data_IF_311399035533
#
_entry.id   IF_311399035533
#
_cell.length_a   1.000
_cell.length_b   1.000
_cell.length_c   1.000
_cell.angle_alpha   90.00
_cell.angle_beta   90.00
_cell.angle_gamma   90.00
#
_symmetry.space_group_name_H-M   'P 1'
#
loop_
_entity.id
_entity.type
_entity.pdbx_description
1 polymer ?
#
# COMPACT_ATOMS: atom_id res chain seq x y z
N UNK A 1 3.27 -26.89 41.55
CA UNK A 1 3.21 -25.61 41.26
C UNK A 1 4.78 -25.73 40.34
N UNK A 2 4.97 -25.26 39.32
CA UNK A 2 6.38 -25.74 38.63
C UNK A 2 6.02 -25.50 37.11
N UNK A 3 5.16 -24.50 36.24
CA UNK A 3 5.63 -23.51 35.50
C UNK A 3 6.72 -24.15 34.04
N UNK A 4 5.78 -23.25 32.90
CA UNK A 4 6.94 -22.88 32.09
C UNK A 4 6.30 -24.03 30.99
N UNK A 5 6.45 -23.71 29.31
CA UNK A 5 6.23 -22.72 29.24
C UNK A 5 5.11 -22.28 28.02
N UNK A 6 4.21 -21.41 27.81
CA UNK A 6 3.76 -20.96 26.77
C UNK A 6 4.80 -20.21 25.44
N UNK A 7 5.17 -21.42 24.69
CA UNK A 7 5.47 -21.30 23.62
C UNK A 7 4.49 -19.80 22.65
N UNK A 8 4.61 -18.96 22.85
CA UNK A 8 3.93 -17.68 21.51
C UNK A 8 4.64 -17.37 20.62
N UNK A 9 4.66 -18.45 20.13
CA UNK A 9 4.23 -17.56 18.37
C UNK A 9 5.54 -16.50 18.06
N UNK A 10 6.67 -16.86 17.46
CA UNK A 10 7.62 -15.96 16.85
C UNK A 10 7.17 -16.56 15.56
N UNK A 11 6.17 -16.25 14.69
CA UNK A 11 6.21 -16.67 13.36
C UNK A 11 7.31 -15.32 12.88
N UNK A 12 8.09 -15.55 12.79
CA UNK A 12 9.33 -14.76 12.28
C UNK A 12 8.93 -14.26 10.73
N UNK A 13 7.73 -14.25 10.40
CA UNK A 13 7.78 -13.13 9.25
C UNK A 13 8.63 -12.52 8.98
N UNK A 14 9.62 -13.06 8.09
CA UNK A 14 10.76 -12.04 7.28
C UNK A 14 9.87 -10.64 6.75
N UNK A 15 10.39 -9.94 7.35
CA UNK A 15 10.29 -8.77 6.77
C UNK A 15 10.52 -8.72 5.19
N UNK A 16 10.05 -9.22 4.44
CA UNK A 16 10.65 -9.31 2.92
C UNK A 16 10.75 -7.80 2.88
N UNK A 17 11.51 -7.06 2.49
CA UNK A 17 11.75 -5.86 1.66
C UNK A 17 10.81 -5.35 0.51
N UNK A 18 9.66 -5.17 0.83
CA UNK A 18 8.66 -4.92 -0.68
C UNK A 18 8.59 -4.11 -0.83
N UNK A 19 8.67 -3.57 -2.47
CA UNK A 19 8.66 -2.00 -3.18
C UNK A 19 7.05 -2.00 -3.63
N UNK A 20 7.26 -1.11 -4.10
CA UNK A 20 6.47 -0.54 -5.23
C UNK A 20 6.94 -0.07 -6.40
N UNK A 21 7.04 -0.60 -7.61
CA UNK A 21 7.03 -0.63 -9.07
C UNK A 21 5.94 -0.21 -9.81
N UNK A 22 6.39 0.54 -10.91
CA UNK A 22 5.21 0.68 -12.29
C UNK A 22 3.83 0.35 -11.49
N UNK A 23 3.19 1.48 -10.37
CA UNK A 23 2.25 1.85 -10.16
C UNK A 23 1.94 2.76 -9.51
N UNK A 24 1.11 3.11 -8.38
CA UNK A 24 0.62 4.34 -7.70
C UNK A 24 0.50 4.10 -6.47
N UNK A 25 0.44 5.12 -5.69
CA UNK A 25 -0.26 5.00 -3.91
C UNK A 25 -0.90 6.25 -3.65
N UNK A 26 -2.03 6.14 -2.75
CA UNK A 26 -2.71 7.12 -1.83
C UNK A 26 -2.08 7.62 -0.66
N UNK A 27 -2.44 8.48 0.03
CA UNK A 27 -2.14 8.91 1.46
C UNK A 27 -3.62 8.79 2.10
N UNK A 28 -4.64 8.19 1.09
CA UNK A 28 -5.89 7.40 2.11
C UNK A 28 -6.34 6.77 1.41
N UNK A 29 -7.21 5.36 2.27
CA UNK A 29 -7.99 4.53 1.06
C UNK A 29 -9.08 4.72 0.31
N UNK A 30 -9.82 6.36 0.64
CA UNK A 30 -10.82 7.04 0.21
C UNK A 30 -10.38 7.87 -1.12
N UNK A 31 -8.89 8.21 -0.93
CA UNK A 31 -8.53 8.67 -2.36
C UNK A 31 -7.48 7.52 -3.31
N UNK A 32 -7.80 6.14 -2.66
CA UNK A 32 -7.21 5.22 -3.35
C UNK A 32 -8.71 5.02 -4.32
N UNK A 33 -9.94 4.81 -3.59
CA UNK A 33 -10.69 4.28 -4.19
C UNK A 33 -11.64 5.53 -5.12
N UNK A 34 -11.48 6.79 -5.18
CA UNK A 34 -11.73 7.64 -6.11
C UNK A 34 -10.80 7.72 -7.34
N UNK A 35 -9.34 7.12 -7.07
CA UNK A 35 -8.46 7.09 -7.94
C UNK A 35 -8.65 6.16 -8.93
N UNK A 36 -8.95 4.77 -8.22
CA UNK A 36 -9.67 3.53 -8.87
C UNK A 36 -10.71 3.79 -9.83
N UNK A 37 -12.13 4.13 -8.88
CA UNK A 37 -12.80 5.04 -9.51
C UNK A 37 -12.88 5.69 -10.84
N UNK A 38 -12.03 6.69 -11.11
CA UNK A 38 -11.69 7.56 -12.04
C UNK A 38 -11.04 7.18 -13.37
N UNK A 39 -10.05 6.29 -12.91
CA UNK A 39 -9.53 5.15 -13.76
C UNK A 39 -10.14 3.88 -14.75
N UNK A 40 -11.66 3.49 -13.97
CA UNK A 40 -12.68 3.09 -14.44
C UNK A 40 -13.40 3.56 -14.91
N UNK A 41 -13.51 4.87 -15.19
CA UNK A 41 -14.36 5.53 -15.63
C UNK A 41 -14.21 6.14 -16.78
N UNK A 42 -12.36 5.90 -17.40
CA UNK A 42 -11.68 6.89 -18.11
C UNK A 42 -11.24 8.24 -17.38
N UNK A 43 -11.80 9.30 -16.20
CA UNK A 43 -11.79 10.33 -16.27
C UNK A 43 -10.48 11.01 -15.42
N UNK A 44 -9.48 11.48 -16.85
CA UNK A 44 -8.39 11.95 -16.79
C UNK A 44 -8.52 13.42 -16.00
N UNK A 45 -9.62 13.95 -16.09
CA UNK A 45 -9.24 15.13 -15.20
C UNK A 45 -9.25 14.96 -13.52
N UNK A 46 -9.80 14.21 -13.14
CA UNK A 46 -9.85 13.67 -11.67
C UNK A 46 -8.54 12.92 -11.54
N UNK A 47 -8.15 11.65 -12.09
CA UNK A 47 -6.61 11.43 -12.09
C UNK A 47 -5.70 12.28 -11.91
N UNK A 48 -5.78 13.23 -12.98
CA UNK A 48 -4.85 14.65 -13.16
C UNK A 48 -4.76 15.52 -12.03
N UNK A 49 -5.94 15.60 -10.79
CA UNK A 49 -6.14 16.28 -10.20
C UNK A 49 -5.71 15.66 -8.67
N UNK A 50 -5.91 14.65 -8.72
CA UNK A 50 -5.37 13.84 -7.44
C UNK A 50 -3.87 13.77 -7.59
N UNK A 51 -3.34 13.66 -9.00
CA UNK A 51 -1.66 13.37 -8.90
C UNK A 51 -1.00 14.93 -8.22
N UNK A 52 -2.09 15.90 -9.12
CA UNK A 52 -1.34 17.43 -8.55
C UNK A 52 -1.21 17.81 -7.00
N UNK A 53 -2.96 16.98 -6.71
CA UNK A 53 -2.53 17.72 -5.34
C UNK A 53 -2.04 16.85 -4.25
N UNK A 54 -1.00 16.08 -4.92
CA UNK A 54 -0.60 15.17 -3.90
C UNK A 54 -1.02 13.91 -3.19
N UNK A 55 -2.54 13.81 -3.04
CA UNK A 55 -3.63 13.13 -3.33
C UNK A 55 -3.34 11.29 -3.28
N UNK A 56 -2.52 11.48 -4.51
CA UNK A 56 -1.74 10.12 -5.14
C UNK A 56 -0.87 10.25 -5.95
N UNK A 57 0.20 9.61 -5.84
CA UNK A 57 1.62 9.52 -6.26
C UNK A 57 1.84 8.46 -7.29
N UNK A 58 2.43 8.57 -8.70
CA UNK A 58 2.71 7.73 -9.39
C UNK A 58 4.16 7.40 -9.00
N UNK A 59 4.78 5.92 -9.04
CA UNK A 59 5.62 5.28 -8.81
C UNK A 59 6.22 4.98 -9.97
N UNK A 60 7.53 5.07 -10.50
CA UNK A 60 8.18 4.96 -11.83
C UNK A 60 9.47 4.18 -11.16
N UNK A 61 10.03 4.63 -10.43
CA UNK A 61 10.83 3.97 -9.67
C UNK A 61 10.80 3.48 -8.72
N UNK A 62 11.12 2.39 -8.20
CA UNK A 62 11.12 1.18 -7.31
C UNK A 62 11.39 1.71 -5.91
N UNK A 63 10.09 2.03 -4.81
CA UNK A 63 10.22 2.62 -3.63
C UNK A 63 9.90 1.91 -2.91
N UNK A 64 10.89 1.69 -2.13
CA UNK A 64 10.24 0.89 -0.52
C UNK A 64 9.45 1.10 0.15
N UNK A 65 8.64 0.08 0.72
CA UNK A 65 7.53 0.05 2.02
C UNK A 65 7.63 -0.74 2.73
N UNK A 66 6.86 -0.58 3.93
CA UNK A 66 6.83 -1.62 5.23
C UNK A 66 5.66 -1.75 5.83
N UNK A 67 5.55 -2.65 6.95
CA UNK A 67 4.22 -3.11 7.35
C UNK A 67 2.83 -3.09 6.33
N UNK A 68 3.57 -4.09 5.01
CA UNK A 68 2.45 -4.02 4.31
C UNK A 68 0.94 -5.21 5.14
N UNK A 69 0.28 -4.42 4.33
CA UNK A 69 -1.03 -5.03 4.97
C UNK A 69 -1.88 -5.12 3.97
N UNK A 70 -2.58 -6.63 3.37
CA UNK A 70 -3.06 -6.92 2.38
C UNK A 70 -4.80 -6.67 3.37
N UNK A 71 -5.47 -5.72 2.30
CA UNK A 71 -7.19 -5.57 2.55
C UNK A 71 -7.63 -6.25 1.56
N UNK A 72 -8.82 -6.32 1.93
CA UNK A 72 -10.42 -6.58 1.19
C UNK A 72 -9.97 -6.20 -0.39
N UNK A 73 -10.75 -7.03 -1.73
CA UNK A 73 -10.29 -6.71 -3.12
C UNK A 73 -9.16 -6.08 -3.47
N UNK A 74 -7.84 -6.98 -3.21
CA UNK A 74 -6.83 -7.07 -3.60
C UNK A 74 -6.09 -5.22 -3.30
N UNK A 75 -6.18 -4.87 -2.27
CA UNK A 75 -5.83 -3.99 -1.99
C UNK A 75 -4.61 -3.68 -0.60
N UNK A 76 -3.94 -2.69 -0.73
CA UNK A 76 -2.85 -2.35 0.28
C UNK A 76 -3.01 -1.79 0.92
N UNK A 77 -2.51 -1.54 2.65
CA UNK A 77 -1.61 -0.02 2.92
C UNK A 77 -0.48 -0.85 3.55
N UNK A 78 0.61 0.24 3.81
CA UNK A 78 1.96 0.13 3.72
C UNK A 78 2.27 1.36 4.88
N UNK A 79 3.79 1.26 5.15
CA UNK A 79 4.69 2.35 5.51
C UNK A 79 5.06 2.92 4.86
N UNK A 80 5.17 4.23 4.21
CA UNK A 80 6.53 4.77 3.47
C UNK A 80 6.51 5.79 4.00
N UNK A 81 7.92 6.17 4.03
CA UNK A 81 8.38 7.83 4.83
C UNK A 81 7.89 8.22 6.45
N UNK A 82 7.22 7.40 7.03
CA UNK A 82 6.55 7.69 8.48
C UNK A 82 4.98 7.78 8.04
N UNK A 83 4.30 7.64 7.05
CA UNK A 83 2.85 8.10 7.00
C UNK A 83 2.54 6.54 6.59
N UNK A 84 1.42 6.49 6.30
CA UNK A 84 0.36 5.08 6.01
C UNK A 84 -0.05 5.38 4.52
N UNK A 85 0.82 4.83 3.11
CA UNK A 85 -0.06 4.66 2.03
C UNK A 85 -0.88 3.83 1.55
N UNK A 86 -1.78 3.87 0.62
CA UNK A 86 -2.83 2.63 -0.03
C UNK A 86 -2.59 2.42 -1.53
N UNK A 87 -2.79 1.29 -2.49
CA UNK A 87 -2.34 0.89 -3.30
C UNK A 87 -3.10 -0.52 -3.62
N UNK A 88 -2.64 -0.70 -4.78
CA UNK A 88 -3.38 -1.99 -5.22
C UNK A 88 -1.96 -3.09 -4.92
N UNK A 89 -2.29 -4.54 -4.99
CA UNK A 89 -1.50 -5.65 -4.61
C UNK A 89 -0.47 -5.67 -5.88
N UNK A 90 -1.22 -5.94 -6.81
CA UNK A 90 -0.43 -5.94 -7.95
C UNK A 90 0.55 -5.21 -8.33
N UNK A 91 1.19 -4.12 -7.53
CA UNK A 91 2.09 -2.95 -7.78
C UNK A 91 2.79 -3.45 -6.62
N UNK A 92 2.73 -4.11 -5.85
CA UNK A 92 3.60 -4.66 -5.01
C UNK A 92 4.47 -6.07 -5.28
N UNK A 93 5.79 -5.48 -4.61
CA UNK A 93 7.09 -6.59 -5.45
C UNK A 93 7.90 -7.15 -3.97
N UNK A 94 8.16 -8.82 -3.99
CA UNK A 94 8.83 -8.53 -2.41
C UNK A 94 10.28 -8.62 -3.40
#
# INVERSE_FOLDING_TARGET
MKKLLLAVLFMAGSSQAATISNGFYCDSYGNLMKMISAISTNDQGVMLKMVKAGSCVTVEEPMKISNVQVMDHGFVSFGHSGEVGYSVQQFIKD
#
